data_IF_419719054556
#
_entry.id   IF_419719054556
#
_cell.length_a   1.000
_cell.length_b   1.000
_cell.length_c   1.000
_cell.angle_alpha   90.00
_cell.angle_beta   90.00
_cell.angle_gamma   90.00
#
_symmetry.space_group_name_H-M   'P 1'
#
loop_
_entity.id
_entity.type
_entity.pdbx_description
1 polymer ?
#
# COMPACT_ATOMS: atom_id res chain seq x y z
N UNK A 1 9.38 7.04 -22.29
CA UNK A 1 9.82 6.18 -21.21
C UNK A 1 9.22 6.48 -20.10
N UNK A 2 9.29 5.74 -19.33
CA UNK A 2 9.45 5.81 -17.64
C UNK A 2 10.32 5.27 -16.90
N UNK A 3 10.98 6.52 -16.14
CA UNK A 3 12.74 6.15 -16.09
C UNK A 3 12.70 5.48 -14.87
N UNK A 4 11.91 5.81 -13.76
CA UNK A 4 11.77 5.14 -12.47
C UNK A 4 10.36 5.04 -11.94
N UNK A 5 10.17 3.62 -11.17
CA UNK A 5 9.39 3.73 -10.47
C UNK A 5 9.59 3.43 -9.01
N UNK A 6 8.41 4.20 -8.19
CA UNK A 6 8.34 3.61 -6.58
C UNK A 6 7.51 3.40 -6.45
N UNK A 7 7.05 2.41 -5.38
CA UNK A 7 5.91 1.80 -5.31
C UNK A 7 5.61 1.01 -3.54
N UNK A 8 5.28 1.49 -2.84
CA UNK A 8 4.81 2.11 -1.37
C UNK A 8 3.67 1.10 -1.32
N UNK A 9 3.79 0.22 0.05
CA UNK A 9 2.52 -0.70 -0.08
C UNK A 9 2.46 -1.56 -0.69
N UNK A 10 2.58 -1.59 -1.99
CA UNK A 10 1.86 -2.13 -3.13
C UNK A 10 0.93 -3.38 -3.33
N UNK A 11 -0.58 -2.90 -3.16
CA UNK A 11 -1.28 -4.10 -3.96
C UNK A 11 -1.29 -5.13 -4.92
N UNK A 12 -0.13 -6.15 -4.95
CA UNK A 12 0.27 -6.97 -6.03
C UNK A 12 -0.73 -7.93 -5.97
N UNK A 13 -1.02 -8.58 -5.01
CA UNK A 13 -1.98 -9.95 -5.39
C UNK A 13 -3.61 -9.42 -4.26
N UNK A 14 -4.47 -9.31 -4.95
CA UNK A 14 -5.77 -9.84 -4.61
C UNK A 14 -6.17 -10.87 -3.75
N UNK A 15 -5.66 -11.78 -3.80
CA UNK A 15 -5.92 -13.26 -3.70
C UNK A 15 -5.53 -13.25 -2.13
N UNK A 16 -4.22 -12.96 -2.11
CA UNK A 16 -3.17 -12.90 -0.56
C UNK A 16 -3.80 -11.59 0.06
N UNK A 17 -3.83 -10.64 -0.08
CA UNK A 17 -4.44 -9.43 0.55
C UNK A 17 -6.23 -9.99 0.93
N UNK A 18 -6.45 -10.32 0.26
CA UNK A 18 -8.28 -11.02 0.45
C UNK A 18 -8.09 -11.95 1.41
N UNK A 19 -7.27 -13.02 1.50
CA UNK A 19 -7.21 -13.81 2.47
C UNK A 19 -6.52 -13.47 3.95
N UNK A 20 -5.47 -12.10 3.84
CA UNK A 20 -5.15 -11.45 5.42
C UNK A 20 -6.43 -11.20 6.08
N UNK A 21 -6.61 -9.98 4.80
CA UNK A 21 -7.84 -8.98 4.92
C UNK A 21 -9.19 -10.06 5.72
N UNK A 22 -9.32 -11.08 5.41
CA UNK A 22 -10.71 -11.98 5.60
C UNK A 22 -10.51 -12.60 7.48
N UNK A 23 -9.15 -12.77 7.44
CA UNK A 23 -8.82 -13.27 9.08
C UNK A 23 -9.03 -11.94 9.92
N UNK A 24 -8.75 -10.35 9.97
CA UNK A 24 -8.93 -9.06 10.44
C UNK A 24 -10.41 -9.19 10.75
N UNK A 25 -10.64 -9.06 9.42
CA UNK A 25 -12.49 -8.88 9.79
C UNK A 25 -13.52 -9.86 10.01
N UNK A 26 -13.09 -11.46 10.18
CA UNK A 26 -13.42 -12.64 10.43
C UNK A 26 -14.34 -12.90 9.34
N UNK A 27 -15.00 -14.02 9.83
CA UNK A 27 -15.66 -14.83 8.62
C UNK A 27 -17.42 -14.56 8.68
N UNK A 28 -17.97 -13.73 9.72
CA UNK A 28 -19.06 -13.30 9.43
C UNK A 28 -19.35 -12.02 8.66
N UNK A 29 -18.40 -10.81 8.87
CA UNK A 29 -18.45 -9.74 8.12
C UNK A 29 -17.90 -10.04 6.96
N UNK A 30 -16.54 -10.86 6.74
CA UNK A 30 -16.71 -11.21 5.21
C UNK A 30 -17.33 -12.12 4.10
N UNK A 31 -18.60 -12.77 5.06
CA UNK A 31 -19.66 -13.09 4.30
C UNK A 31 -20.55 -12.15 3.98
N UNK A 32 -21.38 -11.49 4.94
CA UNK A 32 -21.66 -10.18 4.88
C UNK A 32 -20.50 -9.13 3.59
N UNK A 33 -19.47 -9.05 3.80
CA UNK A 33 -19.47 -8.45 2.50
C UNK A 33 -19.32 -9.02 1.22
N UNK A 34 -19.07 -9.94 1.17
CA UNK A 34 -19.40 -10.71 -0.34
C UNK A 34 -20.78 -11.07 -0.94
N UNK A 35 -21.68 -11.14 0.40
CA UNK A 35 -22.99 -10.82 -0.08
C UNK A 35 -23.79 -9.24 -0.26
N UNK A 36 -22.94 -8.49 0.28
CA UNK A 36 -23.18 -6.98 -0.51
C UNK A 36 -22.49 -6.98 -1.49
N UNK A 37 -21.47 -6.90 -1.68
CA UNK A 37 -20.85 -7.38 -2.83
C UNK A 37 -21.91 -8.26 -4.39
N UNK A 38 -22.58 -9.23 -4.31
CA UNK A 38 -23.32 -9.75 -5.05
C UNK A 38 -24.25 -8.57 -4.96
N UNK A 39 -25.10 -8.22 -3.97
CA UNK A 39 -26.31 -7.53 -4.22
C UNK A 39 -25.68 -6.10 -5.51
N UNK A 40 -24.64 -5.46 -5.07
CA UNK A 40 -23.78 -4.42 -5.83
C UNK A 40 -23.94 -4.64 -6.62
N UNK A 41 -23.24 -5.90 -7.14
CA UNK A 41 -23.15 -5.98 -8.44
C UNK A 41 -24.37 -6.65 -9.68
N UNK A 42 -25.59 -7.05 -9.17
CA UNK A 42 -26.85 -7.00 -8.89
C UNK A 42 -27.58 -6.01 -9.91
N UNK A 43 -27.71 -5.10 -8.92
CA UNK A 43 -27.85 -3.61 -9.12
C UNK A 43 -27.11 -3.04 -10.06
N UNK A 44 -25.72 -2.74 -10.10
CA UNK A 44 -25.13 -2.17 -11.86
C UNK A 44 -25.97 -2.97 -12.53
N UNK A 45 -26.02 -4.42 -12.67
CA UNK A 45 -26.30 -4.89 -14.11
C UNK A 45 -28.01 -4.45 -14.35
N UNK A 46 -28.68 -3.51 -13.44
CA UNK A 46 -30.08 -3.24 -13.35
C UNK A 46 -29.65 -1.87 -13.74
N UNK A 47 -28.72 -1.07 -13.49
CA UNK A 47 -28.15 0.23 -13.84
C UNK A 47 -28.75 1.32 -12.88
N UNK A 48 -28.76 0.30 -11.72
CA UNK A 48 -29.46 0.91 -10.41
C UNK A 48 -27.71 1.83 -9.55
N UNK A 49 -28.23 2.83 -9.07
CA UNK A 49 -26.93 3.51 -8.15
C UNK A 49 -26.29 1.96 -7.02
N UNK A 50 -25.36 2.55 -6.65
CA UNK A 50 -24.64 1.61 -6.52
C UNK A 50 -24.82 1.59 -4.59
N UNK A 51 -24.81 0.12 -4.31
CA UNK A 51 -24.86 0.10 -2.92
C UNK A 51 -23.14 0.35 -2.16
N UNK A 52 -23.20 0.83 -1.16
CA UNK A 52 -21.84 1.08 -0.67
C UNK A 52 -21.48 0.53 1.11
N UNK A 53 -20.56 0.18 0.89
CA UNK A 53 -19.79 -0.36 2.58
C UNK A 53 -18.61 0.62 2.80
N UNK A 54 -18.44 0.33 4.12
CA UNK A 54 -17.03 1.13 4.32
C UNK A 54 -16.25 0.82 3.88
N UNK A 55 -14.90 1.66 3.40
CA UNK A 55 -13.75 1.61 2.79
C UNK A 55 -12.67 0.97 4.20
N UNK A 56 -13.21 1.93 5.55
CA UNK A 56 -12.07 1.88 6.84
C UNK A 56 -13.08 1.40 7.69
N UNK A 57 -13.29 0.23 8.37
CA UNK A 57 -13.71 0.26 9.52
C UNK A 57 -12.85 -0.33 10.78
N UNK A 58 -13.38 -1.02 11.82
CA UNK A 58 -12.67 -1.76 13.10
C UNK A 58 -12.65 -3.28 12.24
N UNK A 59 -12.01 -4.06 13.17
CA UNK A 59 -12.01 -5.29 13.34
C UNK A 59 -13.20 -6.62 13.65
N UNK A 60 -13.83 -6.84 12.87
CA UNK A 60 -15.21 -7.48 13.12
C UNK A 60 -16.26 -6.82 12.19
N UNK A 61 -15.36 -5.37 11.65
CA UNK A 61 -16.69 -4.44 10.95
C UNK A 61 -17.02 -4.86 9.56
N UNK A 62 -17.86 -4.81 8.61
CA UNK A 62 -17.65 -5.11 7.15
C UNK A 62 -17.12 -3.94 6.53
N UNK A 63 -16.18 -3.78 6.60
CA UNK A 63 -15.13 -2.52 5.72
C UNK A 63 -14.02 -3.23 4.91
N UNK A 64 -13.78 -2.72 3.96
CA UNK A 64 -12.72 -3.39 3.12
C UNK A 64 -11.28 -3.29 3.70
N UNK A 65 -10.90 -2.39 4.48
CA UNK A 65 -10.06 -1.76 5.79
C UNK A 65 -10.32 -2.29 6.96
N UNK A 66 -10.37 -3.78 7.33
CA UNK A 66 -10.67 -4.41 9.08
C UNK A 66 -9.31 -3.80 9.86
N UNK A 67 -9.30 -2.33 10.58
CA UNK A 67 -8.15 -1.91 11.02
C UNK A 67 -8.17 -2.26 12.33
N UNK A 68 -6.83 -2.15 13.14
CA UNK A 68 -7.26 -2.25 14.53
C UNK A 68 -6.98 -0.66 14.77
N UNK A 69 -7.12 -0.56 16.16
CA UNK A 69 -6.96 1.32 16.72
C UNK A 69 -5.69 1.47 16.38
N UNK A 70 -4.55 1.25 16.80
CA UNK A 70 -3.67 1.97 16.26
C UNK A 70 -3.30 2.54 14.80
N UNK A 71 -3.55 1.37 13.74
CA UNK A 71 -3.52 1.37 12.70
C UNK A 71 -4.93 2.46 11.97
N UNK A 72 -6.11 2.62 12.53
CA UNK A 72 -7.02 3.16 12.31
C UNK A 72 -6.60 5.12 12.67
N UNK A 73 -5.80 5.13 13.51
CA UNK A 73 -5.03 6.34 14.34
C UNK A 73 -3.93 6.58 13.48
N UNK A 74 -3.13 6.04 13.07
CA UNK A 74 -2.13 6.17 11.63
C UNK A 74 -2.92 6.70 10.64
N UNK A 75 -3.80 5.92 9.93
CA UNK A 75 -4.72 5.90 9.09
C UNK A 75 -5.30 7.76 8.88
N UNK A 76 -6.13 8.00 10.01
CA UNK A 76 -7.01 9.34 9.87
C UNK A 76 -5.87 10.68 10.51
N UNK A 77 -4.67 10.25 10.89
CA UNK A 77 -3.79 11.09 11.13
C UNK A 77 -2.75 11.45 10.04
N UNK A 78 -2.67 10.84 8.85
CA UNK A 78 -2.33 11.55 7.25
C UNK A 78 -3.30 12.16 6.61
N UNK A 79 -4.13 12.54 6.61
CA UNK A 79 -5.42 12.70 6.34
C UNK A 79 -5.40 14.38 6.44
N UNK A 80 -5.04 15.16 5.41
CA UNK A 80 -5.10 16.67 5.05
C UNK A 80 -5.94 17.31 6.30
N UNK A 81 -5.79 18.36 6.88
CA UNK A 81 -6.45 19.05 7.89
C UNK A 81 -7.84 19.63 7.09
N UNK A 82 -7.71 19.89 5.47
CA UNK A 82 -8.86 20.43 4.97
C UNK A 82 -8.93 19.16 3.89
N UNK A 83 -10.02 17.90 3.75
CA UNK A 83 -10.93 17.19 2.78
C UNK A 83 -11.16 17.89 1.46
N UNK A 84 -10.45 17.18 0.50
CA UNK A 84 -10.13 17.76 -1.14
C UNK A 84 -11.41 16.25 -1.30
N UNK A 85 -12.14 16.42 -2.80
CA UNK A 85 -12.61 15.52 -3.72
C UNK A 85 -13.91 14.87 -3.20
N UNK A 86 -14.44 15.68 -2.08
CA UNK A 86 -15.65 15.13 -1.31
C UNK A 86 -15.31 13.68 -1.08
N UNK A 87 -14.42 13.36 -0.50
CA UNK A 87 -14.18 11.88 0.03
C UNK A 87 -15.31 11.31 1.21
N UNK A 88 -15.89 10.48 0.95
CA UNK A 88 -16.17 10.04 2.29
C UNK A 88 -15.58 8.18 2.15
N UNK A 89 -15.57 7.67 3.43
CA UNK A 89 -15.76 6.72 3.82
C UNK A 89 -16.50 5.40 3.38
N UNK A 90 -16.65 5.37 2.45
CA UNK A 90 -17.37 4.41 1.33
C UNK A 90 -16.83 3.97 0.09
N UNK A 91 -16.70 2.48 -0.49
CA UNK A 91 -16.65 1.87 -1.52
C UNK A 91 -17.91 1.58 -2.26
N UNK A 92 -17.71 1.27 -3.61
CA UNK A 92 -18.82 0.23 -3.96
C UNK A 92 -18.91 -1.13 -3.96
N UNK A 93 -20.39 -1.58 -3.08
CA UNK A 93 -19.78 -3.36 -2.62
C UNK A 93 -19.09 -4.33 -3.39
N UNK A 94 -19.63 -4.26 -4.69
CA UNK A 94 -19.13 -4.96 -5.84
C UNK A 94 -17.25 -5.13 -5.88
N UNK A 95 -16.70 -4.05 -5.24
CA UNK A 95 -15.36 -4.28 -5.40
C UNK A 95 -14.97 -5.52 -4.81
N UNK A 96 -15.98 -5.92 -3.64
CA UNK A 96 -15.46 -7.25 -2.88
C UNK A 96 -15.57 -8.63 -3.94
N UNK A 97 -16.00 -8.83 -4.98
CA UNK A 97 -15.77 -9.74 -6.14
C UNK A 97 -14.84 -9.55 -6.91
N UNK A 98 -13.80 -8.05 -7.46
CA UNK A 98 -13.06 -7.40 -8.36
C UNK A 98 -11.78 -7.94 -7.82
N UNK A 99 -11.56 -7.43 -6.32
CA UNK A 99 -10.77 -7.23 -5.58
C UNK A 99 -9.45 -8.93 -5.50
N UNK A 100 -10.45 -9.85 -5.19
CA UNK A 100 -9.15 -11.12 -5.56
C UNK A 100 -8.40 -11.25 -6.78
N UNK A 101 -9.20 -11.05 -7.55
CA UNK A 101 -8.74 -11.09 -8.97
C UNK A 101 -8.19 -10.10 -9.59
N UNK A 102 -7.50 -8.82 -8.97
CA UNK A 102 -6.44 -8.14 -8.88
C UNK A 102 -5.41 -8.72 -8.48
N UNK A 103 -3.93 -8.93 -9.77
CA UNK A 103 -2.88 -9.57 -9.98
C UNK A 103 -1.64 -8.57 -10.35
N UNK A 104 -1.57 -7.54 -10.63
CA UNK A 104 -0.39 -6.63 -10.95
C UNK A 104 1.15 -7.54 -11.15
N UNK A 105 1.21 -8.22 -10.34
CA UNK A 105 2.08 -9.45 -10.17
C UNK A 105 2.58 -10.31 -11.23
N UNK A 106 1.48 -10.50 -11.91
CA UNK A 106 1.86 -11.09 -13.45
C UNK A 106 2.33 -10.14 -14.78
N UNK A 107 2.64 -8.68 -13.95
CA UNK A 107 2.79 -7.41 -15.61
C UNK A 107 4.81 -7.49 -14.80
N UNK A 108 4.78 -7.50 -13.80
CA UNK A 108 6.31 -7.08 -13.20
C UNK A 108 7.08 -7.19 -13.76
N UNK A 109 7.58 -9.13 -14.29
CA UNK A 109 8.69 -9.18 -15.38
C UNK A 109 8.25 -8.20 -16.74
N UNK A 110 8.18 -7.52 -16.95
CA UNK A 110 7.65 -6.52 -18.28
C UNK A 110 8.47 -5.19 -17.54
N UNK A 111 8.77 -4.79 -16.79
CA UNK A 111 9.17 -3.82 -15.98
C UNK A 111 10.58 -3.77 -16.46
N UNK A 112 11.43 -2.94 -17.31
CA UNK A 112 12.62 -2.41 -17.64
C UNK A 112 13.19 -1.39 -16.55
N UNK A 113 12.24 -0.42 -15.96
CA UNK A 113 12.30 0.84 -15.39
C UNK A 113 13.60 0.34 -14.34
N UNK A 114 14.38 1.09 -13.20
CA UNK A 114 14.25 0.69 -12.13
C UNK A 114 13.06 0.95 -11.10
N UNK A 115 13.03 -0.14 -10.25
CA UNK A 115 11.53 -0.29 -9.54
C UNK A 115 12.15 -0.14 -7.81
N UNK A 116 11.88 0.84 -7.24
CA UNK A 116 12.05 0.73 -5.69
C UNK A 116 10.64 -0.07 -4.83
N UNK A 117 10.89 -0.98 -4.53
CA UNK A 117 9.49 -1.54 -3.54
C UNK A 117 9.63 -0.88 -2.22
N UNK A 118 8.35 -0.35 -1.28
CA UNK A 118 8.46 -0.17 -0.36
C UNK A 118 7.62 -1.22 0.75
N UNK A 119 8.17 -1.66 1.61
CA UNK A 119 7.24 -2.48 2.54
C UNK A 119 7.04 -2.49 3.79
N UNK A 120 5.99 -2.42 4.46
CA UNK A 120 5.11 -2.75 5.89
C UNK A 120 5.54 -4.51 6.49
N UNK A 121 6.60 -5.14 7.02
CA UNK A 121 6.57 -6.05 7.25
C UNK A 121 5.37 -6.59 8.40
N UNK A 122 4.38 -5.89 8.55
CA UNK A 122 3.30 -6.35 9.54
C UNK A 122 2.05 -5.62 8.77
N UNK A 123 2.15 -5.58 7.86
CA UNK A 123 1.13 -4.91 7.24
C UNK A 123 0.17 -6.17 6.47
N UNK A 124 -1.18 -5.65 6.94
CA UNK A 124 -2.85 -6.33 7.12
C UNK A 124 -3.31 -6.36 6.16
N UNK A 125 -2.93 -5.32 4.66
CA UNK A 125 -3.48 -4.91 3.88
C UNK A 125 -2.83 -5.41 2.46
N UNK A 126 -1.88 -5.66 2.43
CA UNK A 126 -0.59 -5.62 1.35
C UNK A 126 0.58 -6.39 1.54
N UNK A 127 0.12 -7.77 2.08
CA UNK A 127 1.49 -8.66 2.98
C UNK A 127 3.09 -8.90 2.54
N UNK A 128 3.62 -8.62 3.12
CA UNK A 128 4.92 -8.47 2.90
C UNK A 128 5.72 -9.60 2.43
N UNK A 129 5.74 -10.22 2.34
CA UNK A 129 6.04 -11.37 1.16
C UNK A 129 5.70 -11.39 -0.23
N UNK A 130 4.22 -10.81 -0.39
CA UNK A 130 3.78 -10.49 -1.63
C UNK A 130 4.94 -9.65 -2.32
N UNK A 131 4.74 -8.42 -1.84
CA UNK A 131 5.95 -7.30 -2.10
C UNK A 131 7.51 -7.91 -2.04
N UNK A 132 7.80 -8.62 -1.22
CA UNK A 132 9.18 -9.39 -1.75
C UNK A 132 9.58 -10.46 -2.65
N UNK A 133 8.06 -10.99 -2.73
CA UNK A 133 8.07 -11.48 -4.18
C UNK A 133 8.02 -11.12 -5.79
N UNK A 134 7.41 -10.12 -5.70
CA UNK A 134 7.14 -9.01 -6.84
C UNK A 134 8.40 -7.94 -6.92
N UNK A 135 9.22 -7.78 -5.72
CA UNK A 135 10.66 -7.45 -5.69
C UNK A 135 11.18 -8.39 -6.47
N UNK A 136 11.53 -9.50 -6.41
CA UNK A 136 12.21 -10.50 -7.23
C UNK A 136 11.89 -10.53 -8.26
N UNK A 137 10.81 -10.56 -8.62
CA UNK A 137 10.35 -10.29 -10.53
C UNK A 137 10.94 -9.16 -11.22
N UNK A 138 10.86 -8.10 -10.70
CA UNK A 138 11.66 -6.84 -11.57
C UNK A 138 12.68 -7.28 -11.45
N UNK A 139 13.65 -7.18 -12.59
CA UNK A 139 15.10 -7.02 -13.50
C UNK A 139 15.72 -5.83 -12.39
N UNK A 140 14.94 -5.03 -12.09
CA UNK A 140 16.14 -3.49 -11.51
C UNK A 140 14.92 -3.44 -10.01
N UNK A 141 14.33 -4.38 -9.26
CA UNK A 141 13.73 -4.30 -8.53
C UNK A 141 14.64 -3.93 -7.39
N UNK A 142 14.42 -3.05 -5.99
CA UNK A 142 15.15 -3.06 -5.08
C UNK A 142 13.45 -2.67 -4.02
N UNK A 143 14.16 -3.74 -2.80
CA UNK A 143 13.28 -3.97 -1.62
C UNK A 143 13.49 -2.79 -0.16
N UNK A 144 13.07 -1.71 0.00
CA UNK A 144 13.18 -1.46 1.24
C UNK A 144 12.08 -2.33 2.64
N UNK A 145 12.33 -2.11 3.88
CA UNK A 145 10.96 -2.66 4.46
C UNK A 145 11.46 -2.18 5.98
N UNK A 146 10.08 -1.77 6.60
CA UNK A 146 9.74 -1.29 8.26
C UNK A 146 9.32 -2.17 8.72
N UNK A 147 9.37 -2.44 9.87
CA UNK A 147 8.58 -3.60 10.87
C UNK A 147 7.65 -2.73 11.77
N UNK A 148 6.88 -2.03 10.82
CA UNK A 148 5.55 -1.70 10.85
C UNK A 148 4.35 -1.96 10.30
N UNK A 149 3.10 -1.52 11.12
CA UNK A 149 2.05 -1.21 10.02
C UNK A 149 1.93 -1.16 8.81
N UNK A 150 0.80 -1.28 7.83
CA UNK A 150 0.56 -0.33 6.92
C UNK A 150 0.76 1.15 6.86
N UNK A 151 0.06 1.67 7.89
CA UNK A 151 0.02 3.39 8.15
C UNK A 151 0.99 4.00 8.96
N UNK A 152 1.74 3.36 9.76
CA UNK A 152 2.41 3.61 10.36
C UNK A 152 3.68 4.12 9.09
N UNK A 153 3.65 3.55 8.37
CA UNK A 153 4.38 4.68 7.06
C UNK A 153 4.52 6.06 6.62
N UNK A 154 2.91 6.47 7.33
CA UNK A 154 2.85 7.50 6.75
C UNK A 154 2.52 8.92 8.12
N UNK A 155 3.54 8.37 8.88
CA UNK A 155 3.32 9.39 10.33
C UNK A 155 4.96 8.97 10.76
N UNK A 156 5.08 10.08 11.38
CA UNK A 156 6.24 10.35 12.32
C UNK A 156 7.87 10.11 11.43
N UNK A 157 8.69 9.46 12.35
CA UNK A 157 9.73 9.32 11.94
C UNK A 157 10.12 8.46 10.83
N UNK A 158 9.20 7.36 10.60
CA UNK A 158 8.75 6.28 9.87
C UNK A 158 8.82 7.01 8.43
N UNK A 159 7.80 7.77 8.12
CA UNK A 159 7.50 8.91 7.08
C UNK A 159 8.69 9.61 6.43
N UNK A 160 9.30 10.21 7.45
CA UNK A 160 10.76 11.17 7.27
C UNK A 160 11.33 9.93 6.58
N UNK A 161 11.84 8.80 7.42
CA UNK A 161 12.81 8.00 6.35
C UNK A 161 12.39 7.39 4.87
N UNK A 162 11.32 7.12 4.76
CA UNK A 162 10.44 6.80 3.51
C UNK A 162 10.86 7.52 2.35
N UNK A 163 10.35 9.04 2.87
CA UNK A 163 10.39 10.37 1.88
C UNK A 163 11.84 10.42 1.43
N UNK A 164 12.71 10.33 2.38
CA UNK A 164 14.44 10.26 2.36
C UNK A 164 14.79 9.71 1.28
N UNK A 165 14.77 8.08 1.48
CA UNK A 165 15.14 7.04 0.88
C UNK A 165 14.22 6.90 -0.64
N UNK A 166 12.98 7.53 -0.92
CA UNK A 166 12.50 7.59 -1.99
C UNK A 166 13.13 8.49 -3.00
N UNK A 167 13.19 9.69 -2.45
CA UNK A 167 14.05 11.09 -3.21
C UNK A 167 15.23 10.61 -3.24
N UNK A 168 16.42 9.83 -2.25
CA UNK A 168 18.01 9.52 -2.89
C UNK A 168 17.68 8.52 -3.79
N UNK A 169 16.71 7.16 -3.76
CA UNK A 169 15.96 6.77 -5.39
C UNK A 169 16.35 7.22 -6.37
N UNK A 170 15.10 8.31 -6.28
CA UNK A 170 14.87 9.13 -7.50
C UNK A 170 15.86 10.15 -7.87
N UNK A 171 16.71 10.67 -7.73
CA UNK A 171 17.94 11.47 -7.54
C UNK A 171 19.13 10.45 -8.60
N UNK A 172 19.07 9.00 -7.60
CA UNK A 172 20.67 8.30 -8.31
C UNK A 172 19.90 7.76 -9.59
N UNK A 173 19.26 7.40 -9.93
CA UNK A 173 18.19 6.89 -11.00
C UNK A 173 18.01 8.08 -12.43
N UNK A 174 17.39 9.25 -12.00
CA UNK A 174 17.26 10.23 -12.53
C UNK A 174 18.45 11.04 -13.20
N UNK A 175 19.62 10.85 -12.53
CA UNK A 175 21.07 12.06 -12.10
C UNK A 175 20.31 13.03 -11.80
N UNK A 176 20.12 13.52 -11.10
CA UNK A 176 19.07 15.27 -10.41
C UNK A 176 20.31 14.97 -8.85
N UNK A 177 20.57 15.87 -9.20
CA UNK A 177 21.10 16.71 -7.09
C UNK A 177 19.99 16.39 -6.28
N UNK A 178 20.16 16.24 -5.34
CA UNK A 178 19.63 15.67 -4.29
C UNK A 178 19.14 16.95 -2.91
N UNK A 179 17.50 17.30 -3.16
CA UNK A 179 18.23 18.41 -1.88
C UNK A 179 18.36 17.91 -0.82
N UNK A 180 19.58 18.78 -0.26
CA UNK A 180 20.53 18.56 0.73
C UNK A 180 19.58 18.98 1.89
N UNK A 181 19.89 18.06 3.12
CA UNK A 181 19.25 18.23 4.36
C UNK A 181 19.13 19.45 5.25
N UNK A 182 17.81 20.39 4.60
CA UNK A 182 18.73 21.49 5.53
C UNK A 182 18.39 21.34 7.12
N UNK A 183 20.05 21.69 7.78
CA UNK A 183 19.81 21.82 8.77
C UNK A 183 18.87 22.26 9.90
N UNK A 184 18.15 21.83 10.42
CA UNK A 184 16.92 22.59 11.27
C UNK A 184 15.66 22.03 11.09
N UNK A 185 15.52 21.41 9.93
CA UNK A 185 13.83 20.93 9.59
C UNK A 185 13.56 19.63 10.54
N UNK A 186 12.14 19.69 11.39
CA UNK A 186 12.53 18.75 12.25
C UNK A 186 11.79 16.93 11.18
N UNK A 187 12.98 16.44 11.00
CA UNK A 187 12.60 14.95 9.95
C UNK A 187 13.69 14.65 9.39
N UNK A 188 14.98 15.56 8.88
CA UNK A 188 15.55 14.63 8.11
C UNK A 188 17.01 14.19 8.91
N UNK A 189 17.45 13.25 8.88
CA UNK A 189 18.14 12.25 9.70
C UNK A 189 19.13 12.30 8.85
N UNK A 190 20.34 13.00 9.01
CA UNK A 190 21.42 13.06 7.86
C UNK A 190 22.55 12.02 8.20
N UNK A 191 22.10 10.66 9.29
CA UNK A 191 22.88 9.53 9.73
C UNK A 191 22.68 8.55 8.70
N UNK A 192 21.67 8.51 8.29
CA UNK A 192 21.09 7.28 7.29
C UNK A 192 21.88 7.60 5.73
N UNK A 193 23.25 7.25 5.82
CA UNK A 193 24.34 6.79 4.78
C UNK A 193 23.06 5.78 3.88
N UNK A 194 22.80 6.48 2.46
CA UNK A 194 21.91 5.47 2.00
C UNK A 194 22.58 3.92 2.06
N UNK A 195 21.63 3.08 2.33
CA UNK A 195 22.06 1.59 2.89
C UNK A 195 22.99 1.01 1.08
N UNK A 196 24.12 1.01 1.18
CA UNK A 196 24.85 0.22 0.21
C UNK A 196 23.84 -0.76 -0.42
N UNK A 197 23.35 0.07 -1.72
CA UNK A 197 22.38 -1.41 -2.45
C UNK A 197 23.28 -2.43 -2.76
N UNK A 198 23.22 -3.77 -1.83
CA UNK A 198 23.36 -4.69 -2.45
C UNK A 198 22.89 -5.24 -3.43
N UNK A 199 23.15 -5.66 -4.69
CA UNK A 199 22.41 -6.30 -5.28
C UNK A 199 22.48 -7.66 -4.71
N UNK A 200 21.72 -8.32 -4.08
CA UNK A 200 21.81 -10.24 -3.76
C UNK A 200 21.87 -10.79 -4.86
N UNK A 201 23.09 -11.45 -4.86
CA UNK A 201 24.01 -12.28 -5.45
C UNK A 201 23.96 -13.21 -4.15
N UNK A 202 23.75 -14.15 -4.07
CA UNK A 202 24.46 -15.01 -3.69
C UNK A 202 23.59 -16.86 -4.45
N UNK A 203 24.65 -17.65 -4.03
CA UNK A 203 24.65 -18.56 -4.87
C UNK A 203 23.50 -19.84 -4.58
#
# INVERSE_FOLDING_TARGET
>A
NVTAVVAQVPHLSGKAASLVSSASRGKVATLRLAVAGVYDWLRAQLGLPPAYVRLVGRHGEVAFMALTQPEMDAYYAKHPATKEGGWRNQAAARLALEAPGYSPMTGLPNITAPVMFIAAKQDSLCPYETVRLGAALVTKGQLVSYDVDHFSLYIGQVWEDVVSTTLAFMCEVTGHTCPEAEEGEPGYNTQTRPLSFTQGQEG
#
